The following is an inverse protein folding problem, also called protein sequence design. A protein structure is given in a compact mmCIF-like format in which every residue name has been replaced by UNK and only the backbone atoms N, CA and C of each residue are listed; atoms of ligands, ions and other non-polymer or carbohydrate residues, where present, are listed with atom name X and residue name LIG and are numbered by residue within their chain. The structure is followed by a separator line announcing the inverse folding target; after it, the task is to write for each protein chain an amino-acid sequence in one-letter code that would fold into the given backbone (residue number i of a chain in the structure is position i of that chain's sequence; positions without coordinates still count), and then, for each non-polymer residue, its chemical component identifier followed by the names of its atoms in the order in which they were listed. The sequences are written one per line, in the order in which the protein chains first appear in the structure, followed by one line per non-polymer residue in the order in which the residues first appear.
data_IF_643531627246
#
_entry.id   IF_643531627246
#
_cell.length_a   1.000
_cell.length_b   1.000
_cell.length_c   1.000
_cell.angle_alpha   90.00
_cell.angle_beta   90.00
_cell.angle_gamma   90.00
#
_symmetry.space_group_name_H-M   'P 1'
#
loop_
_entity.id
_entity.type
_entity.pdbx_description
1 polymer ?
#
# COMPACT_ATOMS: atom_id res chain seq x y z
N UNK A 1 -14.44 8.19 -13.32
CA UNK A 1 -13.33 7.35 -13.63
C UNK A 1 -13.16 6.99 -12.46
N UNK A 2 -12.39 5.93 -12.85
CA UNK A 2 -12.21 4.52 -12.10
C UNK A 2 -10.32 4.87 -12.23
N UNK A 3 -9.80 5.10 -10.99
CA UNK A 3 -8.24 5.56 -10.95
C UNK A 3 -7.87 4.38 -10.32
N UNK A 4 -6.23 3.84 -10.48
CA UNK A 4 -5.61 3.20 -9.84
C UNK A 4 -4.37 4.14 -8.73
N UNK A 5 -4.33 3.24 -7.52
CA UNK A 5 -3.12 3.95 -6.66
C UNK A 5 -2.45 3.00 -6.31
N UNK A 6 -0.77 2.99 -6.97
CA UNK A 6 0.06 1.99 -6.45
C UNK A 6 1.02 2.31 -5.68
N UNK A 7 0.86 1.81 -4.37
CA UNK A 7 1.78 1.55 -3.24
C UNK A 7 2.96 0.84 -3.55
N UNK A 8 4.31 1.46 -3.95
CA UNK A 8 5.88 1.21 -3.84
C UNK A 8 6.42 0.74 -2.41
N UNK A 9 6.69 1.67 -1.69
CA UNK A 9 7.42 1.90 -0.44
C UNK A 9 7.08 2.38 0.50
N UNK A 10 5.20 3.08 0.14
CA UNK A 10 5.23 3.93 1.29
C UNK A 10 3.59 3.69 1.86
N UNK A 11 3.51 2.71 2.50
CA UNK A 11 1.97 1.71 2.25
C UNK A 11 1.47 2.03 3.54
N UNK A 12 1.09 3.28 3.66
CA UNK A 12 0.17 4.37 4.84
C UNK A 12 -0.84 4.79 3.84
N UNK A 13 -2.11 4.92 4.85
CA UNK A 13 -3.30 5.75 4.63
C UNK A 13 -3.14 7.45 4.95
N UNK A 14 -2.66 7.44 6.09
CA UNK A 14 -2.35 8.87 6.81
C UNK A 14 -0.89 9.56 6.49
N UNK A 15 -1.32 10.92 6.14
CA UNK A 15 -0.51 11.62 5.72
C UNK A 15 0.47 11.42 4.07
N UNK A 16 -0.73 10.93 3.27
CA UNK A 16 -0.06 10.53 1.81
C UNK A 16 -0.93 11.22 0.69
N UNK A 17 0.35 12.38 0.33
CA UNK A 17 -0.41 12.96 -0.54
C UNK A 17 -0.99 12.50 -1.75
N UNK A 18 -0.56 11.57 -2.61
CA UNK A 18 -0.65 11.41 -3.59
C UNK A 18 -2.16 10.27 -3.26
N UNK A 19 -1.95 10.05 -2.56
CA UNK A 19 -3.73 8.86 -1.79
C UNK A 19 -4.58 10.50 -1.75
N UNK A 20 -4.46 11.32 -1.11
CA UNK A 20 -5.14 12.06 -1.01
C UNK A 20 -5.86 12.81 -2.10
N UNK A 21 -4.72 13.31 -3.02
CA UNK A 21 -5.59 13.65 -4.56
C UNK A 21 -5.79 12.68 -5.03
N UNK A 22 -5.25 11.26 -5.16
CA UNK A 22 -6.45 10.06 -6.09
C UNK A 22 -8.01 10.07 -5.43
N UNK A 23 -7.99 10.11 -4.15
CA UNK A 23 -9.31 10.32 -3.66
C UNK A 23 -10.27 11.72 -3.84
N UNK A 24 -9.80 12.57 -4.10
CA UNK A 24 -10.67 14.00 -4.40
C UNK A 24 -10.41 13.79 -6.08
N UNK A 25 -10.21 13.54 -6.74
CA UNK A 25 -10.14 12.97 -8.22
C UNK A 25 -10.86 12.10 -8.96
N UNK A 26 -11.29 10.94 -8.15
CA UNK A 26 -11.59 9.57 -8.43
C UNK A 26 -13.03 9.23 -8.04
N UNK A 27 -13.76 9.09 -8.90
CA UNK A 27 -15.34 8.69 -8.23
C UNK A 27 -15.19 7.12 -7.78
N UNK A 28 -14.05 6.23 -8.42
CA UNK A 28 -13.65 4.62 -7.64
C UNK A 28 -12.07 4.76 -7.58
N UNK A 29 -11.97 4.35 -6.98
CA UNK A 29 -10.12 4.41 -6.44
C UNK A 29 -9.63 2.68 -5.92
N UNK A 30 -8.98 2.42 -6.64
CA UNK A 30 -8.52 1.07 -6.63
C UNK A 30 -6.86 1.08 -5.86
N UNK A 31 -6.47 0.50 -4.86
CA UNK A 31 -5.63 0.71 -3.81
C UNK A 31 -4.93 -0.86 -4.32
N UNK A 32 -3.88 -0.76 -5.19
CA UNK A 32 -2.71 -1.66 -5.29
C UNK A 32 -1.61 -1.25 -4.90
N UNK A 33 -0.57 -2.65 -4.40
CA UNK A 33 0.13 -3.17 -3.94
C UNK A 33 0.98 -4.51 -4.43
N UNK A 34 1.97 -4.32 -5.26
CA UNK A 34 2.02 -5.38 -5.44
C UNK A 34 3.92 -6.38 -4.89
N UNK A 35 3.31 -7.11 -4.12
CA UNK A 35 4.50 -7.83 -3.76
C UNK A 35 5.22 -8.88 -4.60
N UNK A 36 6.48 -8.97 -4.27
CA UNK A 36 7.84 -9.42 -5.53
C UNK A 36 8.39 -10.12 -4.74
N UNK A 37 8.32 -11.50 -4.61
CA UNK A 37 9.23 -12.63 -4.06
C UNK A 37 10.56 -12.49 -4.05
N UNK A 38 11.29 -12.07 -5.25
CA UNK A 38 12.35 -11.54 -4.76
C UNK A 38 12.54 -10.99 -4.68
N UNK A 39 12.50 -9.76 -3.96
CA UNK A 39 12.41 -8.78 -3.12
C UNK A 39 12.63 -9.12 -1.60
N UNK A 40 12.18 -10.87 -1.35
CA UNK A 40 12.09 -11.35 -0.20
C UNK A 40 13.35 -11.34 0.65
N UNK A 41 13.69 -10.65 2.16
CA UNK A 41 14.42 -10.76 2.61
C UNK A 41 13.96 -12.12 4.41
N UNK A 42 14.90 -13.15 3.81
CA UNK A 42 14.04 -13.83 4.77
C UNK A 42 15.28 -13.82 6.20
N UNK A 43 14.42 -14.29 7.30
CA UNK A 43 15.24 -13.61 8.54
C UNK A 43 15.18 -12.35 9.09
N UNK A 44 14.68 -10.82 8.39
CA UNK A 44 14.56 -10.01 8.48
C UNK A 44 13.66 -9.38 9.66
N UNK A 45 13.62 -9.17 10.45
CA UNK A 45 12.47 -8.65 11.58
C UNK A 45 11.65 -7.49 11.00
N UNK A 46 12.60 -6.73 10.04
CA UNK A 46 11.86 -5.43 9.26
C UNK A 46 11.12 -5.41 8.25
N UNK A 47 11.25 -6.90 7.42
CA UNK A 47 10.79 -7.07 6.45
C UNK A 47 9.27 -8.12 6.78
N UNK A 48 9.21 -8.77 8.00
CA UNK A 48 8.03 -9.31 8.88
C UNK A 48 7.35 -8.69 9.14
N UNK A 49 7.55 -7.41 9.85
CA UNK A 49 6.82 -6.14 10.41
C UNK A 49 6.47 -5.78 9.44
N UNK A 50 6.74 -5.45 7.83
CA UNK A 50 6.25 -4.58 7.25
C UNK A 50 5.04 -5.63 6.49
N UNK A 51 5.19 -7.33 6.24
CA UNK A 51 3.89 -7.97 5.80
C UNK A 51 2.92 -7.78 6.73
N UNK A 52 2.99 -7.23 8.66
CA UNK A 52 1.88 -7.18 9.32
C UNK A 52 1.11 -5.80 8.96
N UNK A 53 1.76 -4.89 8.65
CA UNK A 53 0.74 -3.46 8.26
C UNK A 53 0.12 -4.08 7.06
N UNK A 54 0.13 -5.07 6.53
CA UNK A 54 -0.55 -5.20 4.97
C UNK A 54 -2.17 -6.23 5.85
N UNK A 55 -1.74 -6.63 7.21
CA UNK A 55 -2.80 -7.35 7.58
C UNK A 55 -3.53 -6.55 8.05
N UNK A 56 -3.52 -5.26 8.47
CA UNK A 56 -3.93 -4.25 9.85
C UNK A 56 -4.80 -3.31 8.46
N UNK A 57 -4.53 -3.27 7.09
CA UNK A 57 -5.13 -2.28 5.80
C UNK A 57 -6.04 -3.17 5.48
N UNK A 58 -5.81 -4.67 5.18
CA UNK A 58 -6.93 -5.33 4.84
C UNK A 58 -8.34 -5.34 5.91
N UNK A 59 -7.98 -4.75 6.87
CA UNK A 59 -9.16 -5.28 8.28
C UNK A 59 -9.87 -3.98 8.49
N UNK A 60 -9.26 -2.63 7.62
CA UNK A 60 -9.91 -1.41 8.27
C UNK A 60 -10.39 -1.08 6.64
#
# INVERSE_FOLDING_TARGET
MTSVMWFRKDLRLSDNKALAKACSESNELILFFQVNPKQFIEGSPKHQAFFQVWHILRNN
#
